data_IF_289664485599
#
_entry.id   IF_289664485599
#
_cell.length_a   1.000
_cell.length_b   1.000
_cell.length_c   1.000
_cell.angle_alpha   90.00
_cell.angle_beta   90.00
_cell.angle_gamma   90.00
#
_symmetry.space_group_name_H-M   'P 1'
#
loop_
_entity.id
_entity.type
_entity.pdbx_description
1 polymer ?
#
# COMPACT_ATOMS: atom_id res chain seq x y z
N UNK A 1 8.37 19.82 -2.04
CA UNK A 1 9.23 19.44 -3.34
C UNK A 1 8.35 18.74 -3.87
N UNK A 2 8.48 17.31 -5.11
CA UNK A 2 7.42 16.68 -5.75
C UNK A 2 7.03 15.32 -4.67
N UNK A 3 5.88 15.05 -4.07
CA UNK A 3 6.22 14.23 -3.54
C UNK A 3 6.25 12.07 -4.12
N UNK A 4 6.86 11.67 -3.61
CA UNK A 4 6.84 10.07 -4.09
C UNK A 4 5.06 9.89 -4.88
N UNK A 5 4.58 10.36 -4.18
CA UNK A 5 3.14 10.28 -4.89
C UNK A 5 2.94 11.00 -6.13
N UNK A 6 2.91 12.07 -5.98
CA UNK A 6 2.65 13.11 -7.04
C UNK A 6 3.33 12.84 -8.47
N UNK A 7 5.02 11.95 -8.14
CA UNK A 7 5.78 11.52 -8.85
C UNK A 7 4.57 10.40 -10.57
N UNK A 8 3.99 9.96 -9.53
CA UNK A 8 3.37 8.84 -9.92
C UNK A 8 1.34 9.31 -10.05
N UNK A 9 1.44 10.20 -10.04
CA UNK A 9 0.14 10.70 -10.75
C UNK A 9 -0.85 11.22 -9.09
N UNK A 10 -0.59 11.25 -8.21
CA UNK A 10 -1.70 11.15 -6.77
C UNK A 10 -1.85 10.46 -6.18
N UNK A 11 -3.02 10.76 -5.50
CA UNK A 11 -3.51 9.96 -4.74
C UNK A 11 -4.37 9.00 -5.16
N UNK A 12 -4.89 9.61 -6.72
CA UNK A 12 -6.10 8.84 -7.58
C UNK A 12 -5.36 7.69 -8.17
N UNK A 13 -4.14 7.84 -8.60
CA UNK A 13 -3.11 6.85 -8.52
C UNK A 13 -3.62 5.22 -8.04
N UNK A 14 -3.07 6.09 -6.83
CA UNK A 14 -3.08 4.96 -5.94
C UNK A 14 -4.33 4.28 -5.78
N UNK A 15 -5.44 4.79 -5.42
CA UNK A 15 -6.90 4.28 -5.81
C UNK A 15 -7.09 3.34 -6.65
N UNK A 16 -6.70 3.95 -7.75
CA UNK A 16 -7.22 3.57 -8.99
C UNK A 16 -6.58 1.64 -8.99
N UNK A 17 -5.51 1.66 -8.77
CA UNK A 17 -4.25 0.93 -8.25
C UNK A 17 -4.78 -0.40 -7.44
N UNK A 18 -5.56 -0.04 -6.43
CA UNK A 18 -5.85 -0.86 -5.56
C UNK A 18 -7.16 -1.37 -5.45
N UNK A 19 -7.89 -0.55 -6.00
CA UNK A 19 -9.40 -0.86 -6.80
C UNK A 19 -8.79 -1.93 -8.21
N UNK A 20 -8.31 -1.57 -8.59
CA UNK A 20 -7.61 -2.74 -10.05
C UNK A 20 -7.00 -3.98 -9.64
N UNK A 21 -6.21 -4.19 -8.47
CA UNK A 21 -5.74 -5.05 -7.60
C UNK A 21 -6.68 -6.28 -6.72
N UNK A 22 -8.02 -5.31 -6.32
CA UNK A 22 -8.39 -6.00 -5.22
C UNK A 22 -9.80 -6.52 -6.71
N UNK A 23 -10.26 -5.74 -7.63
CA UNK A 23 -10.73 -6.40 -8.94
C UNK A 23 -10.00 -7.91 -9.46
N UNK A 24 -8.84 -7.96 -9.51
CA UNK A 24 -8.11 -9.08 -10.13
C UNK A 24 -7.98 -10.29 -9.25
N UNK A 25 -8.11 -9.96 -7.56
CA UNK A 25 -8.26 -11.10 -6.78
C UNK A 25 -9.25 -11.38 -6.61
N UNK A 26 -10.53 -10.56 -6.69
CA UNK A 26 -11.51 -10.73 -6.02
C UNK A 26 -12.65 -12.28 -6.80
N UNK A 27 -12.07 -12.61 -8.08
CA UNK A 27 -12.36 -13.89 -8.21
C UNK A 27 -11.81 -15.32 -7.60
N UNK A 28 -10.82 -14.73 -6.56
CA UNK A 28 -10.67 -16.16 -5.86
C UNK A 28 -11.25 -16.24 -4.32
N UNK A 29 -12.37 -15.08 -4.43
CA UNK A 29 -12.84 -14.96 -3.21
C UNK A 29 -14.13 -15.74 -2.64
N UNK A 30 -14.52 -16.15 -1.88
CA UNK A 30 -15.59 -16.75 -1.64
C UNK A 30 -16.84 -15.08 -0.72
N UNK A 31 -18.09 -15.49 -1.30
CA UNK A 31 -18.93 -14.48 -1.62
C UNK A 31 -18.92 -13.71 0.14
N UNK A 32 -18.95 -15.07 1.05
CA UNK A 32 -18.80 -14.20 2.51
C UNK A 32 -17.51 -12.78 2.91
N UNK A 33 -16.48 -13.26 2.25
CA UNK A 33 -15.23 -12.38 2.69
C UNK A 33 -15.95 -10.94 1.53
N UNK A 34 -16.37 -10.71 0.53
CA UNK A 34 -16.87 -9.52 0.17
C UNK A 34 -16.72 -8.35 0.72
N UNK A 35 -17.65 -8.24 1.83
CA UNK A 35 -17.60 -7.23 2.95
C UNK A 35 -16.60 -6.80 3.79
N UNK A 36 -15.37 -7.63 4.12
CA UNK A 36 -14.25 -7.58 4.34
C UNK A 36 -13.05 -7.42 3.74
N UNK A 37 -13.65 -7.88 2.65
CA UNK A 37 -12.33 -7.14 1.52
C UNK A 37 -12.57 -5.71 0.73
N UNK A 38 -13.62 -5.10 0.79
CA UNK A 38 -14.18 -3.79 0.67
C UNK A 38 -13.42 -2.72 1.69
N UNK A 39 -13.32 -3.51 2.66
CA UNK A 39 -12.84 -2.65 4.11
C UNK A 39 -11.13 -3.04 3.99
N UNK A 40 -10.92 -3.85 3.63
CA UNK A 40 -9.34 -3.86 3.30
C UNK A 40 -8.82 -3.12 1.94
N UNK A 41 -9.47 -3.17 0.87
CA UNK A 41 -9.39 -1.86 0.06
C UNK A 41 -9.57 -0.71 0.45
N UNK A 42 -10.44 0.06 1.04
CA UNK A 42 -10.34 1.47 1.79
C UNK A 42 -9.35 1.48 2.54
N UNK A 43 -8.82 0.11 3.31
CA UNK A 43 -7.85 0.46 4.11
C UNK A 43 -6.40 0.54 3.67
N UNK A 44 -6.12 -0.43 2.61
CA UNK A 44 -4.79 -0.28 1.89
C UNK A 44 -4.47 1.14 1.11
N UNK A 45 -5.45 1.60 0.21
CA UNK A 45 -5.50 2.38 -0.23
C UNK A 45 -5.44 4.08 0.67
N UNK A 46 -5.62 3.56 2.07
CA UNK A 46 -5.73 4.83 2.59
C UNK A 46 -3.89 4.83 3.31
N UNK A 47 -3.80 3.91 3.81
CA UNK A 47 -2.17 3.62 4.08
C UNK A 47 -1.58 3.49 3.04
N UNK A 48 -1.68 3.21 1.79
CA UNK A 48 -0.52 3.33 0.70
C UNK A 48 -0.66 4.83 0.27
N UNK A 49 -1.60 6.09 0.27
CA UNK A 49 -1.54 7.33 0.06
C UNK A 49 -1.31 7.84 0.98
N UNK A 50 -1.09 7.41 2.69
CA UNK A 50 -0.21 8.15 3.80
C UNK A 50 1.16 7.51 3.79
N UNK A 51 1.73 6.47 2.91
CA UNK A 51 2.62 5.96 3.14
C UNK A 51 3.91 6.96 2.26
N UNK A 52 2.89 7.33 0.92
CA UNK A 52 4.07 7.82 -0.26
C UNK A 52 3.42 9.54 -0.15
N UNK A 53 2.69 10.06 0.21
CA UNK A 53 2.64 11.32 0.72
C UNK A 53 3.74 12.28 1.39
N UNK A 54 3.74 13.34 0.82
CA UNK A 54 5.15 14.06 1.38
C UNK A 54 5.43 14.43 3.01
N UNK A 55 4.03 14.70 3.78
CA UNK A 55 3.86 15.05 4.86
C UNK A 55 4.71 13.70 5.79
N UNK A 56 5.98 14.08 6.20
CA UNK A 56 6.35 12.98 7.48
C UNK A 56 6.00 13.34 8.13
N UNK A 57 4.61 12.62 8.86
CA UNK A 57 4.02 12.53 10.70
C UNK A 57 5.23 11.87 10.91
N UNK A 58 5.79 11.89 11.79
CA UNK A 58 6.96 10.88 12.80
C UNK A 58 6.81 9.37 12.67
N UNK A 59 7.66 8.42 11.83
CA UNK A 59 7.41 7.13 11.58
C UNK A 59 6.81 6.13 12.81
N UNK A 60 6.82 7.06 13.75
CA UNK A 60 5.86 6.31 14.67
C UNK A 60 4.75 7.43 14.58
N UNK A 61 3.34 7.60 13.83
CA UNK A 61 2.59 8.38 13.80
C UNK A 61 1.26 7.20 14.61
N UNK A 62 0.88 7.69 15.12
CA UNK A 62 -0.58 7.57 15.35
C UNK A 62 -1.60 6.92 14.16
N UNK A 63 -1.73 7.62 13.27
CA UNK A 63 -2.44 7.32 12.29
C UNK A 63 -1.95 5.91 11.44
N UNK A 64 -0.66 6.06 11.03
CA UNK A 64 0.03 5.01 10.43
C UNK A 64 -0.15 3.62 10.83
N UNK A 65 -0.06 3.45 12.15
CA UNK A 65 0.10 2.60 13.29
C UNK A 65 -1.58 2.00 13.25
N UNK A 66 -2.25 3.06 13.70
CA UNK A 66 -4.16 2.79 12.98
C UNK A 66 -4.35 2.19 12.11
N UNK A 67 -4.02 2.46 10.82
CA UNK A 67 -4.09 2.29 9.62
C UNK A 67 -3.71 0.91 9.16
N UNK A 68 -2.31 0.73 9.66
CA UNK A 68 -1.50 -0.55 9.82
C UNK A 68 -2.01 -1.91 10.06
N UNK A 69 -2.85 -1.74 11.97
CA UNK A 69 -3.37 -2.64 12.13
C UNK A 69 -4.59 -3.37 11.63
N UNK A 70 -5.62 -2.90 10.61
CA UNK A 70 -6.35 -3.47 10.12
C UNK A 70 -5.64 -4.11 8.92
N UNK A 71 -4.53 -4.10 8.29
CA UNK A 71 -4.48 -4.15 6.72
C UNK A 71 -3.71 -6.24 6.78
N UNK A 72 -4.31 -6.85 6.09
CA UNK A 72 -3.81 -8.32 6.14
C UNK A 72 -2.36 -8.12 5.36
N UNK A 73 -1.42 -8.57 6.07
CA UNK A 73 -0.11 -8.67 5.99
C UNK A 73 -0.28 -9.14 4.43
N UNK A 74 -0.40 -10.51 4.10
CA UNK A 74 -0.17 -10.95 3.19
C UNK A 74 -0.97 -10.62 1.28
N UNK A 75 -1.99 -9.85 1.95
CA UNK A 75 -2.81 -8.61 0.68
C UNK A 75 -1.94 -7.58 0.75
N UNK A 76 -1.35 -6.95 1.45
CA UNK A 76 -0.47 -5.72 1.64
C UNK A 76 1.22 -6.49 0.49
N UNK A 77 1.53 -7.13 0.79
CA UNK A 77 2.74 -7.99 0.13
C UNK A 77 2.20 -8.19 -1.76
N UNK A 78 1.35 -8.86 -1.74
CA UNK A 78 0.98 -8.94 -2.89
C UNK A 78 0.86 -7.56 -3.97
N UNK A 79 -0.50 -6.52 -2.61
CA UNK A 79 -0.29 -5.19 -3.59
C UNK A 79 0.92 -4.69 -3.66
N UNK A 80 1.61 -4.41 -2.73
CA UNK A 80 2.90 -4.27 -3.38
C UNK A 80 3.79 -4.64 -4.73
N UNK A 81 3.87 -5.90 -4.48
CA UNK A 81 4.51 -6.85 -5.96
C UNK A 81 3.69 -5.91 -7.33
N UNK A 82 2.03 -6.62 -6.82
CA UNK A 82 1.22 -5.52 -7.91
C UNK A 82 1.61 -4.27 -8.21
N UNK A 83 1.97 -3.49 -7.35
CA UNK A 83 1.90 -1.94 -7.57
C UNK A 83 3.64 -1.69 -8.62
N UNK A 84 4.41 -2.64 -8.04
CA UNK A 84 5.63 -2.79 -8.72
C UNK A 84 5.64 -2.65 -9.82
N UNK A 85 4.97 -3.78 -10.22
CA UNK A 85 4.72 -4.84 -12.06
C UNK A 85 3.87 -3.26 -12.45
N UNK A 86 3.17 -2.72 -12.14
CA UNK A 86 1.86 -1.79 -12.75
C UNK A 86 3.08 -0.72 -12.95
N UNK A 87 3.72 0.42 -12.09
CA UNK A 87 4.21 1.54 -12.26
C UNK A 87 5.70 0.68 -13.27
N UNK A 88 6.04 -0.79 -13.99
CA UNK A 88 6.75 -0.95 -14.42
C UNK A 88 6.31 -0.83 -16.19
N UNK A 89 5.17 -1.23 -15.94
CA UNK A 89 3.92 -1.47 -17.19
C UNK A 89 3.63 -0.15 -17.34
N UNK A 90 3.35 1.02 -16.86
CA UNK A 90 3.23 2.27 -17.00
C UNK A 90 4.61 3.61 -17.69
N UNK A 91 5.62 2.16 -17.52
CA UNK A 91 6.71 2.75 -17.77
C UNK A 91 7.61 3.88 -17.01
N UNK A 92 7.28 3.79 -15.78
CA UNK A 92 7.95 4.37 -14.75
C UNK A 92 9.29 3.29 -14.58
N UNK A 93 10.31 4.17 -14.16
CA UNK A 93 12.13 3.54 -13.68
C UNK A 93 11.87 2.63 -12.68
N UNK A 94 12.58 1.49 -13.17
CA UNK A 94 12.88 0.14 -11.79
C UNK A 94 12.96 1.29 -10.75
N UNK A 95 13.70 2.21 -10.69
CA UNK A 95 13.98 3.14 -9.06
C UNK A 95 13.30 3.43 -8.91
N UNK A 96 12.51 4.35 -9.66
CA UNK A 96 11.51 4.83 -9.43
C UNK A 96 10.25 3.66 -7.88
N UNK A 97 9.97 2.57 -9.11
CA UNK A 97 8.96 2.04 -8.81
C UNK A 97 9.70 1.26 -7.75
N UNK A 98 10.67 0.48 -6.98
CA UNK A 98 11.15 0.12 -6.16
C UNK A 98 11.42 0.97 -4.97
N UNK A 99 11.71 2.66 -4.85
CA UNK A 99 11.96 3.03 -3.80
C UNK A 99 10.41 3.69 -3.00
N UNK A 100 9.43 3.65 -4.13
CA UNK A 100 8.04 3.47 -3.66
C UNK A 100 7.23 2.23 -3.22
N UNK A 101 7.74 0.67 -3.48
CA UNK A 101 7.65 0.16 -2.87
C UNK A 101 8.23 -0.03 -1.45
N UNK A 102 9.57 0.07 -1.41
CA UNK A 102 10.62 0.15 0.02
C UNK A 102 10.04 1.02 0.68
N UNK A 103 9.56 2.33 0.40
CA UNK A 103 8.61 3.62 1.35
C UNK A 103 7.98 2.81 2.20
N UNK A 104 7.11 2.54 1.32
CA UNK A 104 5.42 1.62 1.40
C UNK A 104 5.81 0.59 2.53
N UNK A 105 6.32 -0.59 2.51
CA UNK A 105 7.05 -1.18 3.03
C UNK A 105 7.59 -1.35 4.64
N UNK A 106 9.13 0.18 4.57
CA UNK A 106 9.14 0.26 5.55
C UNK A 106 8.13 0.63 6.45
N UNK A 107 7.39 2.11 5.90
CA UNK A 107 6.36 2.52 6.98
C UNK A 107 5.80 1.26 7.51
N UNK A 108 5.69 0.45 6.84
CA UNK A 108 4.31 -0.27 7.74
C UNK A 108 5.05 -1.71 8.41
N UNK A 109 6.52 -2.08 8.39
CA UNK A 109 7.45 -2.83 8.85
C UNK A 109 7.23 -1.68 10.57
N UNK A 110 7.66 -0.67 10.64
CA UNK A 110 7.87 0.54 11.32
C UNK A 110 6.54 0.84 12.61
N UNK A 111 5.32 -0.08 11.60
CA UNK A 111 4.02 0.63 12.29
C UNK A 111 3.86 -0.38 13.88
N UNK A 112 4.77 -2.11 12.91
CA UNK A 112 4.15 -3.30 13.85
C UNK A 112 5.65 -3.94 14.69
N UNK A 113 6.08 -3.14 16.25
CA UNK A 113 6.85 -3.75 16.83
C UNK A 113 7.04 -5.35 17.03
N UNK A 114 5.81 -6.03 16.57
CA UNK A 114 5.74 -7.47 17.31
C UNK A 114 6.34 -8.13 16.18
N UNK A 115 6.48 -7.45 14.79
CA UNK A 115 7.15 -8.30 13.39
C UNK A 115 8.49 -8.26 13.82
N UNK A 116 8.74 -7.32 14.58
CA UNK A 116 10.35 -7.01 14.11
C UNK A 116 11.22 -8.05 15.30
N UNK A 117 10.22 -8.77 16.01
CA UNK A 117 11.12 -9.64 16.93
C UNK A 117 10.87 -11.53 16.22
N UNK A 118 10.67 -11.66 15.29
CA UNK A 118 10.74 -13.04 14.46
C UNK A 118 12.11 -13.46 13.40
N UNK A 119 13.53 -13.11 14.41
CA UNK A 119 14.20 -13.15 13.42
C UNK A 119 15.41 -14.50 14.15
#
# INVERSE_FOLDING_TARGET
>A
MATLLDQVGGSRFVNDTVAEFYGAVAQHFCDVDTADHRKQQSRQAQFLSHALSETPEPVRSSRASFLARGVNPTLFEALLEFLEARLTELGFSCQLSSALVESASTLYSDCDPEMAIAC
#
